data_IF_806979742394
#
_entry.id   IF_806979742394
#
_cell.length_a   1.000
_cell.length_b   1.000
_cell.length_c   1.000
_cell.angle_alpha   90.00
_cell.angle_beta   90.00
_cell.angle_gamma   90.00
#
_symmetry.space_group_name_H-M   'P 1'
#
loop_
_entity.id
_entity.type
_entity.pdbx_description
1 polymer ?
#
# COMPACT_ATOMS: atom_id res chain seq x y z
N UNK A 1 2.17 24.18 -7.17
CA UNK A 1 1.96 22.45 -6.84
C UNK A 1 3.04 21.71 -7.54
N UNK A 2 4.13 21.68 -6.54
CA UNK A 2 5.37 22.01 -7.00
C UNK A 2 5.75 20.34 -7.48
N UNK A 3 6.27 20.04 -8.44
CA UNK A 3 6.42 18.44 -9.09
C UNK A 3 7.56 17.63 -8.31
N UNK A 4 6.93 17.51 -6.97
CA UNK A 4 7.84 16.14 -6.45
C UNK A 4 7.60 14.82 -7.13
N UNK A 5 7.01 14.67 -7.97
CA UNK A 5 6.73 13.04 -8.29
C UNK A 5 7.30 12.73 -9.79
N UNK A 6 8.49 13.17 -10.08
CA UNK A 6 8.95 12.82 -11.24
C UNK A 6 10.04 11.80 -11.06
N UNK A 7 10.36 11.68 -10.04
CA UNK A 7 11.94 10.62 -9.45
C UNK A 7 11.92 10.17 -8.04
N UNK A 8 10.60 9.21 -7.82
CA UNK A 8 9.82 8.52 -6.95
C UNK A 8 10.25 6.84 -7.51
N UNK A 9 11.27 6.42 -7.30
CA UNK A 9 11.87 4.80 -8.04
C UNK A 9 10.69 4.24 -6.96
N UNK A 10 9.87 2.79 -7.78
CA UNK A 10 8.76 2.20 -6.77
C UNK A 10 9.34 1.51 -5.25
N UNK A 11 10.33 1.27 -5.43
CA UNK A 11 11.28 0.96 -3.68
C UNK A 11 11.50 2.17 -2.79
N UNK A 12 11.58 3.34 -3.32
CA UNK A 12 11.38 4.63 -3.05
C UNK A 12 10.16 4.75 -2.52
N UNK A 13 8.81 4.91 -3.18
CA UNK A 13 7.36 5.01 -2.76
C UNK A 13 6.86 3.44 -1.60
N UNK A 14 7.45 2.40 -2.26
CA UNK A 14 7.49 1.87 -1.48
C UNK A 14 7.82 1.44 -0.09
N UNK A 15 8.97 2.14 0.07
CA UNK A 15 9.49 2.53 1.35
C UNK A 15 8.77 3.81 2.18
N UNK A 16 8.90 4.38 1.25
CA UNK A 16 7.53 5.63 1.94
C UNK A 16 6.48 5.16 2.44
N UNK A 17 6.09 4.43 2.06
CA UNK A 17 4.78 3.78 1.91
C UNK A 17 4.74 2.81 3.56
N UNK A 18 5.44 2.21 3.47
CA UNK A 18 5.63 1.05 5.02
C UNK A 18 6.96 1.66 5.67
N UNK A 19 7.25 2.77 5.52
CA UNK A 19 8.05 3.48 6.77
C UNK A 19 6.96 4.23 7.73
N UNK A 20 5.79 4.11 7.27
CA UNK A 20 4.70 4.68 8.43
C UNK A 20 4.39 4.28 9.51
N UNK A 21 5.37 4.71 10.84
CA UNK A 21 4.95 4.23 11.99
C UNK A 21 3.44 3.47 11.92
N UNK A 22 2.35 3.49 11.10
CA UNK A 22 1.35 2.24 11.17
C UNK A 22 1.57 1.29 10.46
N UNK A 23 2.40 1.22 9.57
CA UNK A 23 3.57 0.12 9.15
C UNK A 23 4.18 -0.90 10.06
N UNK A 24 4.68 -0.10 10.63
CA UNK A 24 5.81 -0.88 12.18
C UNK A 24 4.80 -1.25 13.18
N UNK A 25 3.71 -0.55 13.61
CA UNK A 25 2.86 -0.84 14.75
C UNK A 25 1.83 -1.97 14.22
N UNK A 26 1.49 -2.38 12.73
CA UNK A 26 0.76 -3.34 12.36
C UNK A 26 -0.88 -2.74 12.29
N UNK A 27 -0.76 -1.17 12.20
CA UNK A 27 -2.06 -0.79 11.70
C UNK A 27 -2.67 -0.87 9.97
N UNK A 28 -3.05 0.58 9.66
CA UNK A 28 -3.86 0.36 8.37
C UNK A 28 -2.99 1.46 7.77
N UNK A 29 -2.99 1.36 6.56
CA UNK A 29 -2.75 2.40 5.67
C UNK A 29 -3.48 2.74 4.39
N UNK A 30 -3.62 3.93 3.87
CA UNK A 30 -4.69 4.01 2.90
C UNK A 30 -4.00 4.66 1.42
N UNK A 31 -4.26 3.73 0.04
CA UNK A 31 -3.77 4.42 -0.91
C UNK A 31 -4.63 4.61 -2.12
N UNK A 32 -4.50 5.65 -3.48
CA UNK A 32 -5.00 5.68 -4.39
C UNK A 32 -5.09 4.52 -5.01
N UNK A 33 -5.71 4.09 -5.69
CA UNK A 33 -5.41 2.60 -6.58
C UNK A 33 -4.47 3.15 -7.65
N UNK A 34 -5.24 4.41 -8.55
CA UNK A 34 -4.67 5.23 -9.66
C UNK A 34 -3.02 5.43 -9.62
N UNK A 35 -2.86 5.85 -8.17
CA UNK A 35 -1.43 6.15 -8.10
C UNK A 35 -0.36 5.00 -7.43
N UNK A 36 -0.95 3.75 -7.06
CA UNK A 36 -0.31 2.44 -7.13
C UNK A 36 -0.10 1.59 -8.21
N UNK A 37 -1.48 1.45 -9.31
CA UNK A 37 -0.95 1.01 -10.58
C UNK A 37 0.25 1.84 -11.46
N UNK A 38 0.14 3.68 -11.41
CA UNK A 38 0.98 4.30 -12.24
C UNK A 38 2.15 4.26 -11.77
N UNK A 39 2.17 4.26 -10.09
CA UNK A 39 4.04 4.39 -9.71
C UNK A 39 4.71 2.72 -9.33
N UNK A 40 3.80 1.62 -9.25
CA UNK A 40 4.58 0.33 -9.11
C UNK A 40 3.95 -0.61 -9.79
N UNK A 41 2.73 -0.29 -10.12
CA UNK A 41 2.28 -1.62 -10.76
C UNK A 41 1.10 -2.32 -10.13
N UNK A 42 -0.36 -3.27 -10.21
CA UNK A 42 -0.54 -3.81 -9.58
C UNK A 42 -0.03 -5.53 -8.96
N UNK A 43 0.75 -5.80 -9.59
CA UNK A 43 1.32 -7.27 -9.90
C UNK A 43 2.31 -7.24 -9.17
N UNK A 44 3.02 -5.89 -8.80
CA UNK A 44 4.05 -5.54 -8.00
C UNK A 44 3.85 -5.33 -6.59
N UNK A 45 2.59 -4.80 -6.89
CA UNK A 45 2.49 -4.42 -5.03
C UNK A 45 1.43 -5.40 -4.89
N UNK A 46 0.89 -6.34 -5.09
CA UNK A 46 0.58 -7.54 -4.72
C UNK A 46 1.63 -9.22 -3.78
N UNK A 47 2.39 -8.40 -5.14
CA UNK A 47 3.95 -9.40 -4.57
C UNK A 47 4.93 -8.77 -3.25
N UNK A 48 4.57 -7.09 -3.11
CA UNK A 48 5.30 -7.02 -1.70
C UNK A 48 4.08 -7.32 -0.81
N UNK A 49 2.88 -7.21 -0.97
CA UNK A 49 2.13 -7.72 0.25
C UNK A 49 2.44 -8.95 0.75
N UNK A 50 2.18 -9.82 -0.30
CA UNK A 50 2.56 -11.54 -0.09
C UNK A 50 3.62 -11.52 0.87
N UNK A 51 4.97 -10.67 0.10
CA UNK A 51 6.18 -10.86 0.25
C UNK A 51 6.17 -10.22 2.79
N UNK A 52 5.07 -9.72 2.58
CA UNK A 52 5.17 -8.71 3.99
C UNK A 52 4.58 -9.47 4.75
N UNK A 53 3.41 -10.73 4.36
CA UNK A 53 2.35 -11.11 5.18
C UNK A 53 1.56 -10.19 5.30
N UNK A 54 0.77 -8.90 4.38
CA UNK A 54 0.10 -8.26 4.75
C UNK A 54 -0.80 -8.45 3.41
N UNK A 55 -2.30 -7.85 4.09
CA UNK A 55 -3.82 -8.00 3.17
C UNK A 55 -3.85 -6.55 2.67
N UNK A 56 -4.84 -6.35 1.74
CA UNK A 56 -5.30 -5.19 1.03
C UNK A 56 -6.79 -5.81 0.83
N UNK A 57 -7.65 -4.40 0.88
CA UNK A 57 -9.18 -4.68 0.31
C UNK A 57 -8.97 -3.29 -0.77
N UNK A 58 -9.83 -3.29 -2.09
CA UNK A 58 -9.83 -2.77 -3.13
C UNK A 58 -11.41 -2.01 -3.04
N UNK A 59 -11.96 -0.90 -2.48
CA UNK A 59 -13.24 -0.35 -2.11
C UNK A 59 -13.02 1.14 -2.84
N UNK A 60 -13.81 1.83 -3.60
CA UNK A 60 -13.82 2.99 -4.04
C UNK A 60 -12.62 3.59 -4.85
N UNK A 61 -11.92 2.93 -5.29
CA UNK A 61 -10.35 3.35 -6.05
C UNK A 61 -9.69 3.84 -4.79
N UNK A 62 -9.58 2.89 -3.86
CA UNK A 62 -9.02 2.87 -2.76
C UNK A 62 -8.43 1.69 -2.84
N UNK A 63 -7.08 1.42 -2.28
CA UNK A 63 -6.40 0.20 -1.11
C UNK A 63 -6.89 0.27 0.06
N UNK A 64 -7.16 -0.52 0.90
CA UNK A 64 -6.96 -0.26 2.86
C UNK A 64 -6.10 -1.13 2.84
N UNK A 65 -4.81 -1.31 2.82
CA UNK A 65 -3.90 -2.17 3.58
C UNK A 65 -3.39 -2.23 5.05
N UNK A 66 -3.99 -3.80 5.15
CA UNK A 66 -3.76 -4.14 6.35
C UNK A 66 -1.74 -4.05 6.54
N UNK A 67 -1.18 -4.07 7.43
CA UNK A 67 0.50 -4.04 7.63
C UNK A 67 0.50 -4.49 8.48
N UNK A 68 -0.22 -6.16 8.99
CA UNK A 68 0.00 -7.24 9.98
C UNK A 68 -0.29 -8.60 9.28
N UNK A 69 -0.80 -9.44 9.91
CA UNK A 69 -0.82 -10.82 9.40
C UNK A 69 -2.65 -11.55 10.31
N UNK A 70 -3.37 -10.40 10.63
CA UNK A 70 -4.67 -10.92 11.19
C UNK A 70 -5.84 -10.85 9.98
N UNK A 71 -6.48 -12.04 10.30
CA UNK A 71 -7.61 -12.28 9.19
C UNK A 71 -8.18 -10.82 8.71
N UNK A 72 -8.37 -10.72 7.79
CA UNK A 72 -9.64 -9.55 7.49
C UNK A 72 -10.69 -9.94 7.47
N UNK A 73 -11.98 -9.62 8.31
CA UNK A 73 -13.20 -9.74 8.41
C UNK A 73 -14.50 -8.59 7.86
N UNK A 74 -14.97 -9.17 6.98
CA UNK A 74 -15.93 -7.90 6.23
C UNK A 74 -17.34 -8.30 7.19
N UNK A 75 -17.75 -7.17 7.91
CA UNK A 75 -18.85 -7.13 8.46
C UNK A 75 -20.02 -6.32 7.27
N UNK A 76 -21.34 -6.75 8.13
CA UNK A 76 -22.48 -6.07 7.41
C UNK A 76 -23.28 -5.41 8.40
#
# INVERSE_FOLDING_TARGET
MTELAEIVTPEQWLRHIFSARAAAEGGIVRRKVRDVERLLGRQNFERELRRRGFHAVENAGQFVIFCNNEPVRVLC
#
